data_IF_878269378124
#
_entry.id   IF_878269378124
#
_cell.length_a   1.000
_cell.length_b   1.000
_cell.length_c   1.000
_cell.angle_alpha   90.00
_cell.angle_beta   90.00
_cell.angle_gamma   90.00
#
_symmetry.space_group_name_H-M   'P 1'
#
loop_
_entity.id
_entity.type
_entity.pdbx_description
1 polymer ?
#
# COMPACT_ATOMS: atom_id res chain seq x y z
N UNK A 1 15.59 7.36 -11.07
CA UNK A 1 14.29 7.48 -10.89
C UNK A 1 13.68 7.68 -12.13
N UNK A 2 12.52 7.30 -12.64
CA UNK A 2 11.90 7.55 -13.86
C UNK A 2 10.71 7.77 -13.33
N UNK A 3 9.74 8.89 -13.73
CA UNK A 3 8.75 9.70 -13.22
C UNK A 3 7.83 10.18 -14.62
N UNK A 4 6.55 10.14 -14.53
CA UNK A 4 5.62 10.31 -15.93
C UNK A 4 4.37 10.57 -14.90
N UNK A 5 3.41 11.53 -15.95
CA UNK A 5 2.94 12.29 -15.36
C UNK A 5 1.69 12.03 -16.68
N UNK A 6 -0.15 11.64 -16.19
CA UNK A 6 -0.98 11.61 -17.43
C UNK A 6 -1.37 12.91 -17.45
N UNK A 7 -2.57 13.53 -18.21
CA UNK A 7 -3.42 14.33 -18.42
C UNK A 7 -4.44 14.52 -17.16
N UNK A 8 -4.16 14.03 -16.59
CA UNK A 8 -5.53 13.60 -14.88
C UNK A 8 -4.52 14.35 -14.19
N UNK A 9 -3.27 14.83 -14.25
CA UNK A 9 -2.42 14.91 -12.97
C UNK A 9 -1.90 13.44 -12.42
N UNK A 10 -2.18 12.23 -12.31
CA UNK A 10 -1.31 10.89 -11.82
C UNK A 10 -0.54 10.87 -12.24
N UNK A 11 0.47 10.59 -11.07
CA UNK A 11 1.62 10.26 -11.47
C UNK A 11 2.45 8.82 -10.95
N UNK A 12 2.66 8.14 -12.14
CA UNK A 12 3.90 6.65 -12.18
C UNK A 12 5.56 7.21 -12.12
N UNK A 13 5.60 7.01 -10.81
CA UNK A 13 7.16 6.84 -10.25
C UNK A 13 8.02 5.65 -10.85
N UNK A 14 9.12 5.60 -10.90
CA UNK A 14 9.88 3.67 -11.26
C UNK A 14 11.26 4.69 -10.16
N UNK A 15 11.38 3.47 -9.07
CA UNK A 15 11.92 3.98 -7.73
C UNK A 15 13.20 2.75 -7.89
N UNK A 16 13.97 3.27 -7.39
CA UNK A 16 15.51 2.30 -7.33
C UNK A 16 16.15 2.63 -5.84
N UNK A 17 16.26 1.52 -5.18
CA UNK A 17 16.94 1.55 -4.00
C UNK A 17 17.83 1.35 -3.81
N UNK A 18 19.44 1.57 -3.55
CA UNK A 18 20.06 0.32 -3.72
C UNK A 18 21.24 0.20 -2.42
N UNK A 19 20.19 -0.14 -1.21
CA UNK A 19 20.09 -0.54 -0.18
C UNK A 19 19.40 -1.74 0.28
N UNK A 20 19.48 -2.29 1.20
CA UNK A 20 18.59 -3.61 1.93
C UNK A 20 17.14 -2.61 2.31
N UNK A 21 15.97 -3.94 1.79
CA UNK A 21 15.04 -3.26 1.70
C UNK A 21 14.56 -3.46 3.00
N UNK A 22 14.03 -2.48 3.66
CA UNK A 22 13.09 -1.90 4.85
C UNK A 22 12.39 -2.93 5.69
N UNK A 23 11.58 -3.86 4.25
CA UNK A 23 10.84 -4.32 4.76
C UNK A 23 11.00 -5.63 5.55
N UNK A 24 10.33 -5.09 7.16
CA UNK A 24 10.35 -6.10 8.70
C UNK A 24 9.49 -7.15 8.65
N UNK A 25 9.01 -7.83 7.45
CA UNK A 25 8.07 -8.85 7.11
C UNK A 25 8.91 -9.98 5.95
N UNK A 26 8.91 -11.59 6.23
CA UNK A 26 8.84 -12.04 4.97
C UNK A 26 7.31 -12.15 3.74
N UNK A 27 8.07 -11.60 2.62
CA UNK A 27 7.42 -11.28 1.97
C UNK A 27 6.29 -12.33 1.05
N UNK A 28 6.45 -13.58 1.91
CA UNK A 28 5.50 -14.63 1.41
C UNK A 28 4.36 -14.69 2.73
N UNK A 29 4.74 -13.96 4.05
CA UNK A 29 3.72 -14.06 4.84
C UNK A 29 2.92 -12.90 5.20
N UNK A 30 1.23 -12.71 4.17
CA UNK A 30 0.61 -12.03 3.99
C UNK A 30 0.47 -11.67 5.33
N UNK A 31 0.46 -12.37 6.54
CA UNK A 31 -0.44 -11.75 7.94
C UNK A 31 0.82 -10.29 8.18
N UNK A 32 2.19 -10.93 8.55
CA UNK A 32 3.08 -10.60 8.32
C UNK A 32 3.34 -8.94 7.91
N UNK A 33 3.35 -9.06 6.71
CA UNK A 33 3.67 -8.00 5.81
C UNK A 33 2.12 -6.85 6.40
N UNK A 34 1.05 -7.24 6.34
CA UNK A 34 -0.16 -6.25 7.02
C UNK A 34 -0.06 -6.16 8.12
N UNK A 35 0.65 -6.83 8.92
CA UNK A 35 0.91 -5.73 10.73
C UNK A 35 2.23 -4.95 10.30
N UNK A 36 3.68 -5.03 9.87
CA UNK A 36 4.37 -4.47 9.38
C UNK A 36 3.79 -2.90 8.50
N UNK A 37 3.15 -3.48 7.55
CA UNK A 37 2.67 -2.13 6.23
C UNK A 37 1.78 -1.04 7.05
N UNK A 38 0.83 -1.88 8.20
CA UNK A 38 -0.35 -1.23 9.22
C UNK A 38 0.38 -0.29 9.67
N UNK A 39 1.41 -0.81 10.74
CA UNK A 39 2.49 0.02 11.17
C UNK A 39 3.38 1.18 10.63
N UNK A 40 3.79 0.62 9.40
CA UNK A 40 4.46 2.07 9.15
C UNK A 40 3.48 3.00 8.07
N UNK A 41 2.32 2.43 7.84
CA UNK A 41 1.42 3.57 7.10
C UNK A 41 1.34 4.60 8.23
N UNK A 42 0.41 3.65 9.66
CA UNK A 42 -0.10 4.83 10.47
C UNK A 42 1.02 5.69 11.28
N UNK A 43 2.07 5.29 11.43
CA UNK A 43 3.64 5.89 11.55
C UNK A 43 3.55 7.17 10.87
N UNK A 44 3.11 7.04 9.36
CA UNK A 44 3.19 8.14 8.30
C UNK A 44 2.44 8.63 8.05
N UNK A 45 1.33 8.21 9.44
CA UNK A 45 0.12 9.69 8.83
C UNK A 45 -1.02 8.90 7.96
N UNK A 46 -0.71 7.81 7.02
CA UNK A 46 -1.25 7.25 6.16
C UNK A 46 -2.18 5.53 7.27
N UNK A 47 -3.28 5.79 6.21
CA UNK A 47 -4.20 4.35 6.52
C UNK A 47 -3.57 3.23 5.37
N UNK A 48 -3.78 1.88 6.01
CA UNK A 48 -3.64 1.08 4.74
C UNK A 48 -4.89 0.75 4.33
N UNK A 49 -5.10 0.35 3.12
CA UNK A 49 -6.28 -0.30 2.19
C UNK A 49 -5.76 -0.84 1.95
N UNK A 50 -4.96 -1.96 1.09
CA UNK A 50 -4.89 -3.21 0.55
C UNK A 50 -3.15 -2.97 0.78
N UNK A 51 -2.60 -4.83 1.51
CA UNK A 51 -1.34 -4.55 1.49
C UNK A 51 -1.37 -7.25 0.77
N UNK A 52 -0.94 -6.78 -0.05
CA UNK A 52 -1.04 -8.52 -0.49
C UNK A 52 0.55 -8.97 -0.99
N UNK A 53 1.06 -10.18 -0.51
CA UNK A 53 2.15 -10.61 -1.65
C UNK A 53 1.59 -11.12 -2.88
N UNK A 54 2.76 -10.95 -4.05
CA UNK A 54 2.47 -11.07 -5.61
C UNK A 54 3.55 -11.29 -6.16
N UNK A 55 3.33 -11.79 -6.94
CA UNK A 55 4.12 -12.08 -8.49
C UNK A 55 4.10 -11.13 -9.53
N UNK A 56 5.46 -10.94 -9.64
CA UNK A 56 5.09 -9.83 -10.50
C UNK A 56 6.78 -10.40 -11.74
N UNK A 57 6.02 -10.25 -13.32
CA UNK A 57 6.93 -11.24 -13.88
C UNK A 57 7.99 -12.39 -13.34
N UNK A 58 7.14 -13.18 -12.75
CA UNK A 58 7.21 -14.62 -11.76
C UNK A 58 8.87 -13.90 -10.79
N UNK A 59 8.73 -13.32 -10.19
CA UNK A 59 9.62 -12.63 -8.78
C UNK A 59 8.58 -12.04 -7.98
N UNK A 60 8.83 -12.53 -6.36
CA UNK A 60 8.41 -11.93 -5.44
C UNK A 60 8.03 -10.50 -5.38
N UNK A 61 7.17 -9.98 -4.97
CA UNK A 61 6.68 -8.39 -4.72
C UNK A 61 5.67 -8.54 -3.73
N UNK A 62 5.98 -7.26 -3.01
CA UNK A 62 4.11 -6.79 -2.16
C UNK A 62 3.21 -5.43 -3.00
N UNK A 63 2.28 -5.69 -2.82
CA UNK A 63 1.22 -4.91 -3.60
C UNK A 63 1.09 -4.56 -2.57
N UNK A 64 0.84 -2.66 -2.08
CA UNK A 64 0.32 -1.86 -1.16
C UNK A 64 -0.84 -0.84 -1.62
N UNK A 65 -1.84 -0.84 -1.26
CA UNK A 65 -2.59 0.13 -1.69
C UNK A 65 -2.70 1.18 0.13
N UNK A 66 -2.02 2.49 0.13
CA UNK A 66 -2.25 3.27 1.27
C UNK A 66 -3.12 4.54 0.71
N UNK A 67 -3.68 5.33 1.85
CA UNK A 67 -4.82 5.98 1.58
C UNK A 67 -3.98 7.28 2.72
N UNK A 68 -4.36 8.56 1.70
CA UNK A 68 -3.59 9.79 2.97
C UNK A 68 -5.03 11.27 2.91
N UNK A 69 -4.07 11.86 3.97
CA UNK A 69 -5.33 13.20 4.19
C UNK A 69 -4.80 14.23 2.77
N UNK A 70 -5.22 15.28 2.24
CA UNK A 70 -4.67 16.44 1.71
C UNK A 70 -5.30 17.50 2.40
N UNK A 71 -4.12 18.71 2.38
CA UNK A 71 -4.63 20.06 2.71
C UNK A 71 -5.01 20.82 1.82
N UNK A 72 -6.11 21.85 1.76
CA UNK A 72 -6.87 21.50 3.02
C UNK A 72 -7.88 20.80 2.98
N UNK A 73 -8.31 20.28 1.80
CA UNK A 73 -9.61 19.12 2.04
C UNK A 73 -8.92 17.41 0.74
N UNK A 74 -9.56 16.99 0.84
CA UNK A 74 -9.49 15.41 -0.18
C UNK A 74 -8.54 14.38 0.24
N UNK A 75 -8.48 13.52 -0.42
CA UNK A 75 -7.89 12.26 -0.06
C UNK A 75 -6.58 11.82 -1.56
N UNK A 76 -5.68 11.15 -0.68
CA UNK A 76 -4.97 10.67 -1.95
C UNK A 76 -4.83 8.96 -1.82
N UNK A 77 -4.41 8.90 -2.63
CA UNK A 77 -3.84 7.27 -2.44
C UNK A 77 -3.14 7.12 -3.85
N UNK A 78 -2.00 6.06 -2.94
CA UNK A 78 -0.87 5.19 -3.36
C UNK A 78 -0.73 4.58 -3.20
N UNK A 79 -0.63 3.90 -4.66
CA UNK A 79 -0.41 2.29 -4.83
C UNK A 79 1.28 2.13 -5.20
N UNK A 80 1.62 0.62 -4.79
CA UNK A 80 2.99 0.70 -5.39
C UNK A 80 3.17 -0.94 -5.43
N UNK A 81 3.70 -1.09 -6.25
CA UNK A 81 4.50 -2.89 -6.43
C UNK A 81 6.38 -2.18 -5.39
N UNK A 82 6.58 -3.13 -4.90
CA UNK A 82 8.02 -3.32 -3.98
C UNK A 82 8.19 -4.72 -4.87
N UNK A 83 9.57 -4.71 -5.71
CA UNK A 83 10.08 -5.52 -5.89
C UNK A 83 11.50 -5.82 -4.45
N UNK A 84 11.67 -6.55 -3.80
CA UNK A 84 12.81 -6.57 -2.99
C UNK A 84 13.89 -7.82 -3.50
N UNK A 85 14.79 -7.46 -3.14
CA UNK A 85 16.37 -7.73 -3.74
C UNK A 85 17.34 -7.84 -2.00
N UNK A 86 18.22 -8.82 -2.01
CA UNK A 86 19.03 -8.97 -0.79
C UNK A 86 19.72 -7.70 -0.69
N UNK A 87 20.29 -6.64 -1.61
CA UNK A 87 20.44 -5.31 -1.42
C UNK A 87 20.54 -4.63 -2.11
N UNK A 88 18.87 -4.39 -2.68
CA UNK A 88 18.30 -3.40 -3.47
C UNK A 88 16.69 -3.36 -3.79
N UNK A 89 15.74 -2.76 -3.98
CA UNK A 89 14.07 -2.65 -4.51
C UNK A 89 14.25 -2.11 -5.52
N UNK A 90 13.01 -2.02 -6.62
CA UNK A 90 12.47 -1.94 -6.85
C UNK A 90 11.40 -1.46 -6.89
N UNK A 91 10.48 -0.16 -6.89
CA UNK A 91 9.27 0.18 -6.43
C UNK A 91 8.47 1.14 -7.41
N UNK A 92 7.50 0.38 -7.95
CA UNK A 92 6.95 1.47 -9.03
C UNK A 92 5.70 1.81 -8.25
N UNK A 93 5.73 3.09 -8.22
CA UNK A 93 4.93 3.61 -7.34
C UNK A 93 3.76 4.63 -8.43
N UNK A 94 2.52 4.61 -8.14
CA UNK A 94 1.41 5.28 -8.69
C UNK A 94 0.31 6.04 -7.54
N UNK A 95 0.27 7.34 -7.77
CA UNK A 95 -0.22 8.26 -6.83
C UNK A 95 -1.28 8.91 -7.72
N UNK A 96 -2.63 8.64 -7.22
CA UNK A 96 -4.05 9.94 -7.79
C UNK A 96 -4.61 10.77 -6.42
N UNK A 97 -5.02 11.80 -6.77
CA UNK A 97 -5.26 12.67 -5.23
C UNK A 97 -6.84 13.00 -6.06
N UNK A 98 -7.84 13.33 -5.12
CA UNK A 98 -9.20 14.04 -5.74
C UNK A 98 -8.86 15.46 -5.81
N UNK A 99 -9.69 15.74 -6.89
CA UNK A 99 -9.75 16.70 -7.59
C UNK A 99 -11.01 17.14 -8.10
N UNK A 100 -11.27 18.18 -7.33
CA UNK A 100 -12.75 19.28 -8.02
C UNK A 100 -13.85 18.81 -6.63
N UNK A 101 -14.50 18.42 -6.72
CA UNK A 101 -15.51 17.98 -6.02
C UNK A 101 -15.20 16.55 -5.04
N UNK A 102 -14.48 16.66 -4.13
CA UNK A 102 -13.88 15.75 -2.69
C UNK A 102 -14.79 14.83 -2.19
N UNK A 103 -14.56 13.90 -1.70
CA UNK A 103 -15.67 12.95 -0.40
C UNK A 103 -16.74 12.32 -1.35
N UNK A 104 -17.35 12.49 -2.74
CA UNK A 104 -18.46 11.92 -3.41
C UNK A 104 -18.65 10.60 -3.22
N UNK A 105 -17.34 9.74 -3.78
CA UNK A 105 -17.54 8.38 -3.23
C UNK A 105 -17.98 7.86 -1.97
N UNK A 106 -17.05 8.60 -1.53
CA UNK A 106 -17.65 8.41 0.61
C UNK A 106 -19.08 8.91 0.85
N UNK A 107 -19.34 9.81 0.12
CA UNK A 107 -20.62 9.99 0.62
C UNK A 107 -21.62 9.43 0.00
N UNK A 108 -21.71 9.26 -1.17
CA UNK A 108 -22.56 8.21 -1.72
C UNK A 108 -22.45 7.01 -1.28
N UNK A 109 -21.86 6.22 -0.87
CA UNK A 109 -21.72 4.60 -0.02
C UNK A 109 -21.97 4.97 1.22
N UNK A 110 -21.39 6.11 2.02
CA UNK A 110 -22.48 5.80 3.24
C UNK A 110 -23.60 6.32 3.43
N UNK A 111 -24.13 7.59 2.64
CA UNK A 111 -25.96 7.07 2.58
C UNK A 111 -26.25 5.63 2.23
N UNK A 112 -25.86 5.51 0.95
CA UNK A 112 -26.33 3.64 0.60
C UNK A 112 -26.12 2.93 1.25
N UNK A 113 -25.48 2.51 2.40
CA UNK A 113 -25.23 1.51 3.12
C UNK A 113 -26.30 1.57 4.59
N UNK A 114 -26.20 2.85 4.90
CA UNK A 114 -27.53 3.38 6.02
C UNK A 114 -26.31 2.58 7.15
N UNK A 115 -25.54 2.91 7.07
CA UNK A 115 -24.40 2.07 8.90
C UNK A 115 -23.97 3.12 9.50
N UNK A 116 -23.86 2.95 10.60
CA UNK A 116 -23.52 3.38 12.32
C UNK A 116 -22.30 4.13 11.56
N UNK A 117 -22.12 4.92 12.13
CA UNK A 117 -20.53 5.68 11.95
C UNK A 117 -19.57 5.23 12.52
N UNK A 118 -20.07 4.58 13.78
CA UNK A 118 -18.88 3.22 14.05
C UNK A 118 -18.47 1.97 13.42
N UNK A 119 -19.44 1.68 12.45
CA UNK A 119 -19.03 0.96 11.66
C UNK A 119 -18.45 1.12 10.44
N UNK A 120 -18.49 2.49 9.91
CA UNK A 120 -17.82 2.99 8.95
C UNK A 120 -16.01 3.17 8.62
N UNK A 121 -15.11 2.69 9.63
CA UNK A 121 -14.15 2.74 9.45
C UNK A 121 -13.45 1.28 10.05
N UNK A 122 -12.60 0.72 9.48
CA UNK A 122 -12.02 -0.35 9.50
C UNK A 122 -10.81 -1.01 9.59
N UNK A 123 -9.88 -1.58 9.81
CA UNK A 123 -8.78 -2.65 9.49
C UNK A 123 -9.56 -3.48 8.34
N UNK A 124 -8.85 -3.20 6.81
CA UNK A 124 -9.22 -4.56 6.15
C UNK A 124 -8.63 -5.70 6.47
N UNK A 125 -7.97 -6.16 7.47
CA UNK A 125 -7.65 -7.45 7.80
C UNK A 125 -7.72 -7.87 9.41
N UNK A 126 -7.77 -6.68 10.07
CA UNK A 126 -8.09 -7.22 11.76
C UNK A 126 -8.91 -6.59 12.37
N UNK A 127 -10.02 -7.04 12.34
CA UNK A 127 -11.73 -6.25 12.90
C UNK A 127 -11.75 -5.44 13.58
N UNK A 128 -10.38 -5.92 15.05
CA UNK A 128 -10.63 -5.67 16.26
C UNK A 128 -9.00 -4.55 16.16
N UNK A 129 -8.57 -3.89 15.01
CA UNK A 129 -7.50 -3.16 15.02
C UNK A 129 -8.68 -2.06 14.86
N UNK A 130 -7.74 -0.58 15.51
CA UNK A 130 -8.62 0.71 15.61
C UNK A 130 -7.16 1.97 15.48
N UNK A 131 -7.76 2.74 14.84
CA UNK A 131 -6.94 3.71 14.70
C UNK A 131 -7.51 5.35 14.45
N UNK A 132 -6.72 6.36 14.79
CA UNK A 132 -7.17 7.76 14.37
C UNK A 132 -7.53 7.77 12.84
N UNK A 133 -7.01 7.33 11.67
CA UNK A 133 -7.16 7.16 10.15
C UNK A 133 -7.27 5.76 9.75
N UNK A 134 -8.24 5.57 9.26
CA UNK A 134 -8.29 4.15 8.76
C UNK A 134 -8.80 4.05 7.21
N UNK A 135 -9.23 2.96 6.46
CA UNK A 135 -9.89 2.92 5.59
C UNK A 135 -11.31 3.19 5.93
N UNK A 136 -12.20 3.23 4.85
CA UNK A 136 -13.66 3.12 5.28
C UNK A 136 -14.88 2.03 4.06
N UNK A 137 -15.58 1.74 4.38
CA UNK A 137 -16.90 1.09 3.49
C UNK A 137 -16.21 1.17 2.57
N UNK A 138 -16.43 2.66 1.78
CA UNK A 138 -16.28 2.89 0.37
C UNK A 138 -15.08 2.29 -0.04
N UNK A 139 -14.21 2.42 0.61
CA UNK A 139 -12.59 1.75 0.03
C UNK A 139 -12.68 0.13 -0.69
N UNK A 140 -13.79 -0.42 -0.26
CA UNK A 140 -13.88 -1.71 -0.68
C UNK A 140 -13.84 -2.12 -2.56
N UNK A 141 -12.81 -2.58 -3.21
CA UNK A 141 -12.86 -2.76 -4.46
C UNK A 141 -14.53 -2.76 -5.29
N UNK A 142 -15.59 -3.30 -4.33
CA UNK A 142 -16.69 -3.18 -5.16
C UNK A 142 -17.71 -2.46 -5.94
N UNK A 143 -17.09 -1.34 -5.54
CA UNK A 143 -17.45 -0.28 -5.72
C UNK A 143 -16.22 0.85 -6.87
N UNK A 144 -15.51 0.02 -7.31
CA UNK A 144 -14.77 0.76 -8.10
C UNK A 144 -14.99 0.83 -9.40
N UNK A 145 -15.63 0.17 -10.09
CA UNK A 145 -17.01 0.12 -10.82
C UNK A 145 -18.07 1.03 -11.73
N UNK A 146 -18.37 1.63 -10.25
CA UNK A 146 -19.36 2.90 -10.39
C UNK A 146 -18.59 4.08 -9.50
N UNK A 147 -17.40 3.61 -9.93
CA UNK A 147 -16.79 4.82 -9.39
C UNK A 147 -15.21 5.07 -10.18
N UNK A 148 -15.37 4.93 -11.62
CA UNK A 148 -13.74 4.75 -12.38
C UNK A 148 -13.23 5.80 -12.07
N UNK A 149 -13.33 7.06 -11.95
CA UNK A 149 -12.56 8.27 -12.13
C UNK A 149 -12.04 8.31 -11.01
N UNK A 150 -12.66 8.03 -9.83
CA UNK A 150 -12.15 8.27 -8.36
C UNK A 150 -10.93 7.59 -8.19
N UNK A 151 -9.96 8.53 -7.40
CA UNK A 151 -8.50 8.07 -7.44
C UNK A 151 -8.16 6.40 -6.63
N UNK A 152 -8.84 5.96 -5.96
CA UNK A 152 -8.82 4.91 -5.46
C UNK A 152 -8.84 3.96 -6.77
N UNK A 153 -9.73 3.68 -7.16
CA UNK A 153 -10.11 3.11 -8.71
C UNK A 153 -9.41 3.23 -9.64
N UNK A 154 -8.74 4.30 -9.69
CA UNK A 154 -7.97 5.25 -10.89
C UNK A 154 -6.13 4.15 -10.66
N UNK A 155 -5.86 4.24 -9.29
CA UNK A 155 -4.52 3.78 -8.85
C UNK A 155 -4.47 2.04 -8.88
N UNK A 156 -6.04 1.20 -8.44
CA UNK A 156 -6.21 0.20 -8.45
C UNK A 156 -5.82 -0.38 -9.90
N UNK A 157 -6.70 0.10 -10.87
CA UNK A 157 -6.64 -0.05 -12.08
C UNK A 157 -5.33 -0.26 -12.62
N UNK A 158 -4.58 1.41 -12.72
CA UNK A 158 -3.26 1.15 -12.99
C UNK A 158 -1.98 -0.02 -12.27
N UNK A 159 -2.20 -0.43 -11.43
CA UNK A 159 -1.71 -1.57 -10.93
C UNK A 159 -1.84 -2.71 -11.25
N UNK A 160 -3.04 -2.80 -11.65
CA UNK A 160 -3.40 -4.62 -12.34
C UNK A 160 -2.90 -4.24 -13.97
N UNK A 161 -3.15 -2.80 -14.58
CA UNK A 161 -2.19 -2.99 -15.92
C UNK A 161 -1.09 -2.95 -16.05
N UNK A 162 -0.19 -2.50 -14.87
CA UNK A 162 1.32 -2.34 -15.07
C UNK A 162 1.49 -4.10 -14.86
N UNK A 163 0.94 -4.78 -13.93
CA UNK A 163 1.25 -6.06 -13.36
C UNK A 163 1.57 -6.99 -14.29
N UNK A 164 0.65 -6.27 -15.72
CA UNK A 164 0.87 -7.26 -17.12
C UNK A 164 1.80 -6.73 -18.12
N UNK A 165 2.32 -5.74 -17.85
CA UNK A 165 3.49 -4.91 -18.78
C UNK A 165 5.06 -5.18 -18.48
N UNK A 166 5.23 -4.83 -16.90
CA UNK A 166 6.16 -5.25 -16.51
C UNK A 166 7.25 -6.04 -17.12
N UNK A 167 7.77 -6.22 -17.70
CA UNK A 167 9.02 -6.59 -18.17
C UNK A 167 10.55 -7.06 -16.95
N UNK A 168 11.51 -7.55 -16.81
CA UNK A 168 12.44 -7.60 -15.95
C UNK A 168 13.66 -8.22 -16.55
N UNK A 169 14.45 -7.16 -16.40
CA UNK A 169 16.00 -7.46 -17.49
C UNK A 169 16.42 -8.86 -16.53
N UNK A 170 16.89 -9.18 -17.62
CA UNK A 170 17.84 -10.71 -17.39
C UNK A 170 18.58 -10.27 -15.64
N UNK A 171 19.53 -9.35 -15.88
CA UNK A 171 20.36 -8.94 -14.57
C UNK A 171 19.78 -8.56 -13.42
N UNK A 172 18.63 -8.25 -13.86
CA UNK A 172 17.88 -8.06 -12.56
C UNK A 172 16.60 -9.25 -11.67
N UNK A 173 16.28 -10.24 -13.09
CA UNK A 173 15.91 -11.37 -12.58
C UNK A 173 16.74 -12.17 -11.76
N UNK A 174 18.13 -12.02 -12.11
CA UNK A 174 19.09 -12.60 -11.68
C UNK A 174 19.86 -12.63 -9.80
N UNK A 175 19.15 -11.29 -9.75
CA UNK A 175 19.75 -10.85 -8.49
C UNK A 175 19.37 -11.14 -7.55
N UNK A 176 20.16 -11.28 -6.26
CA UNK A 176 19.65 -12.45 -5.14
C UNK A 176 18.27 -11.95 -4.48
N UNK A 177 17.45 -13.17 -4.02
CA UNK A 177 16.21 -12.79 -3.45
C UNK A 177 16.61 -12.12 -2.03
N UNK A 178 15.46 -11.13 -2.02
CA UNK A 178 15.04 -10.82 -0.48
C UNK A 178 14.60 -11.84 0.91
N UNK A 179 15.61 -11.88 1.49
CA UNK A 179 15.34 -12.88 2.83
C UNK A 179 14.75 -12.12 4.20
N UNK A 180 13.76 -11.99 4.32
CA UNK A 180 13.91 -11.78 5.95
C UNK A 180 14.30 -11.74 6.70
N UNK A 181 14.85 -11.83 7.95
CA UNK A 181 15.85 -12.15 9.06
C UNK A 181 14.84 -11.68 10.09
N UNK A 182 14.52 -12.54 11.00
CA UNK A 182 14.10 -11.86 12.07
C UNK A 182 14.86 -10.95 12.96
N UNK A 183 14.80 -9.59 13.59
CA UNK A 183 15.44 -9.24 14.55
C UNK A 183 16.01 -10.05 15.47
N UNK A 184 17.47 -10.08 15.43
CA UNK A 184 18.00 -11.08 16.40
C UNK A 184 17.62 -10.15 17.65
N UNK A 185 17.03 -11.30 18.71
CA UNK A 185 16.21 -10.53 19.96
C UNK A 185 17.71 -10.09 20.87
N UNK A 186 18.03 -9.08 21.29
CA UNK A 186 18.83 -8.49 22.41
C UNK A 186 18.48 -9.61 23.44
N UNK A 187 19.02 -10.24 23.67
CA UNK A 187 18.34 -11.14 24.80
C UNK A 187 19.20 -10.59 26.03
N UNK A 188 18.33 -9.38 26.47
CA UNK A 188 19.04 -8.60 28.15
C UNK A 188 18.11 -10.05 28.89
N UNK A 189 18.84 -10.95 29.05
CA UNK A 189 18.51 -11.60 30.14
C UNK A 189 19.32 -11.12 31.47
N UNK A 190 18.22 -11.19 32.81
CA UNK A 190 18.70 -11.20 34.16
C UNK A 190 19.49 -9.99 34.52
N UNK A 191 19.33 -8.99 35.26
CA UNK A 191 20.15 -8.04 36.26
C UNK A 191 19.38 -7.28 36.50
N UNK A 192 17.97 -7.44 37.26
CA UNK A 192 18.10 -6.23 38.22
C UNK A 192 16.76 -7.19 39.24
N UNK A 193 17.28 -8.10 40.20
CA UNK A 193 17.45 -8.67 41.84
C UNK A 193 18.09 -7.75 42.44
N UNK A 194 17.78 -6.78 42.88
CA UNK A 194 18.61 -6.43 45.17
C UNK A 194 17.60 -5.42 45.18
#
# INVERSE_FOLDING_TARGET
MAYFQNAAGDVLSINYFGMEPDIGADVHDADALRAFYRDAAESGGLAMVEVDPVSIAGLPAVRTVLKGRMEPHGLVFIACFTLPFANCSYVFKIQSSEGGITGMRESMIFASLNVPIEAWQEDPYDPRHKADFMRNRADSPEYDAQFPDHPLSKVRLYLDELAEQIEVAPAVAAARPFKFREPRTRFWSRFWRK
#
